data_IF_004893321947
#
_entry.id   IF_004893321947
#
_cell.length_a   1.000
_cell.length_b   1.000
_cell.length_c   1.000
_cell.angle_alpha   90.00
_cell.angle_beta   90.00
_cell.angle_gamma   90.00
#
_symmetry.space_group_name_H-M   'P 1'
#
loop_
_entity.id
_entity.type
_entity.pdbx_description
1 polymer ?
#
# COMPACT_ATOMS: atom_id res chain seq x y z
N UNK A 1 9.32 2.53 3.78
CA UNK A 1 8.97 1.53 3.86
C UNK A 1 7.92 2.05 5.72
N UNK A 2 7.54 3.72 5.60
CA UNK A 2 6.81 4.03 6.44
C UNK A 2 5.28 3.92 5.87
N UNK A 3 5.46 4.07 4.83
CA UNK A 3 3.49 3.53 4.64
C UNK A 3 3.45 2.03 4.75
N UNK A 4 4.05 1.57 4.84
CA UNK A 4 3.65 0.14 5.26
C UNK A 4 3.54 -0.45 6.31
N UNK A 5 4.56 0.37 7.46
CA UNK A 5 4.15 0.27 8.96
C UNK A 5 3.06 0.99 9.49
N UNK A 6 2.92 1.73 8.75
CA UNK A 6 1.10 2.82 9.00
C UNK A 6 0.02 1.68 8.92
N UNK A 7 0.15 1.46 7.82
CA UNK A 7 -1.16 0.18 7.27
C UNK A 7 -0.83 -0.94 8.01
N UNK A 8 -0.02 -1.33 8.67
CA UNK A 8 0.20 -2.41 9.62
C UNK A 8 -0.82 -1.77 10.80
N UNK A 9 -0.19 -0.73 11.51
CA UNK A 9 -0.71 -0.28 12.85
C UNK A 9 -2.13 0.00 12.83
N UNK A 10 -2.51 0.53 11.54
CA UNK A 10 -4.26 0.69 11.30
C UNK A 10 -4.80 -0.91 11.03
N UNK A 11 -4.32 -2.04 11.08
CA UNK A 11 -4.74 -3.23 11.00
C UNK A 11 -5.14 -3.78 9.55
N UNK A 12 -5.15 -2.45 8.38
CA UNK A 12 -5.08 -3.28 7.35
C UNK A 12 -4.37 -3.82 6.05
N UNK A 13 -3.38 -4.75 6.86
CA UNK A 13 -1.92 -5.21 6.40
C UNK A 13 -3.27 -6.73 5.53
N UNK A 14 -3.33 -6.56 4.03
CA UNK A 14 -3.97 -7.64 3.48
C UNK A 14 -3.48 -9.00 3.79
N UNK A 15 -4.27 -9.86 4.21
CA UNK A 15 -4.49 -11.11 4.54
C UNK A 15 -3.14 -12.26 3.31
N UNK A 16 -2.52 -12.97 4.27
CA UNK A 16 -1.44 -13.51 3.42
C UNK A 16 -0.30 -12.96 2.62
N UNK A 17 -0.07 -11.77 3.21
CA UNK A 17 0.23 -11.38 1.88
C UNK A 17 1.91 -10.96 2.84
N UNK A 18 2.23 -11.12 4.07
CA UNK A 18 3.16 -11.23 4.99
C UNK A 18 3.99 -9.65 4.95
N UNK A 19 4.97 -9.84 5.56
CA UNK A 19 6.03 -8.73 5.86
C UNK A 19 6.62 -8.49 4.43
N UNK A 20 6.72 -7.24 3.53
CA UNK A 20 7.76 -7.39 2.20
C UNK A 20 8.92 -7.60 2.27
N UNK A 21 9.37 -8.35 0.75
CA UNK A 21 10.42 -9.03 0.43
C UNK A 21 11.62 -8.18 1.20
N UNK A 22 12.79 -8.78 1.56
CA UNK A 22 13.65 -7.70 2.02
C UNK A 22 14.62 -6.84 1.29
N UNK A 23 14.75 -7.19 0.28
CA UNK A 23 15.30 -6.63 -1.40
C UNK A 23 14.23 -5.60 -1.45
N UNK A 24 13.19 -4.80 -1.32
CA UNK A 24 12.04 -4.01 -1.04
C UNK A 24 12.11 -3.25 0.71
N UNK A 25 12.87 -2.95 1.13
CA UNK A 25 13.06 -2.78 2.65
C UNK A 25 14.60 -1.64 2.40
N UNK A 26 15.12 -1.89 1.94
CA UNK A 26 16.65 -1.36 2.10
C UNK A 26 16.90 -0.25 1.11
N UNK A 27 17.98 0.34 0.76
CA UNK A 27 18.11 1.18 -0.35
C UNK A 27 18.89 0.01 -1.31
N UNK A 28 18.25 0.55 -2.84
CA UNK A 28 18.94 -0.26 -3.84
C UNK A 28 20.66 -0.47 -3.65
N UNK A 29 21.45 -1.19 -3.79
CA UNK A 29 22.73 -1.70 -3.17
C UNK A 29 23.11 -0.84 -4.21
N UNK A 30 24.13 -0.07 -3.84
CA UNK A 30 24.55 1.56 -4.88
C UNK A 30 25.63 0.74 -5.86
N UNK A 31 26.60 -0.82 -5.47
CA UNK A 31 27.33 -1.46 -5.83
C UNK A 31 27.46 -1.07 -7.61
N UNK A 32 27.68 -0.19 -8.02
CA UNK A 32 27.97 -0.56 -9.53
C UNK A 32 28.52 -2.10 -10.05
N UNK A 33 27.66 -2.90 -10.95
CA UNK A 33 28.48 -4.17 -11.27
C UNK A 33 29.61 -3.76 -11.84
N UNK A 34 29.98 -2.77 -12.91
CA UNK A 34 31.13 -1.86 -13.02
C UNK A 34 32.28 -2.53 -12.21
N UNK A 35 32.32 -2.43 -10.83
CA UNK A 35 33.20 -3.09 -10.02
C UNK A 35 33.69 -4.41 -9.88
N UNK A 36 32.30 -5.29 -9.57
CA UNK A 36 32.75 -6.40 -9.86
C UNK A 36 33.14 -7.25 -11.41
N UNK A 37 32.43 -6.16 -12.64
CA UNK A 37 32.63 -6.57 -14.06
C UNK A 37 34.17 -6.34 -14.35
N UNK A 38 35.02 -4.89 -13.29
CA UNK A 38 36.46 -4.88 -14.26
C UNK A 38 37.21 -5.99 -13.68
N UNK A 39 36.98 -6.57 -12.71
CA UNK A 39 37.63 -8.02 -12.55
C UNK A 39 37.84 -9.06 -13.44
N UNK A 40 36.69 -8.87 -14.03
CA UNK A 40 36.22 -9.65 -15.32
C UNK A 40 36.00 -9.65 -16.65
N UNK A 41 37.26 -8.44 -16.64
CA UNK A 41 36.74 -8.08 -17.93
C UNK A 41 37.78 -8.48 -19.55
N UNK A 42 38.64 -9.35 -18.76
CA UNK A 42 40.09 -10.21 -19.73
C UNK A 42 39.26 -11.12 -20.19
N UNK A 43 37.69 -11.44 -20.35
CA UNK A 43 37.51 -12.87 -20.43
C UNK A 43 36.12 -13.20 -21.00
N UNK A 44 35.42 -11.75 -20.99
CA UNK A 44 34.09 -11.77 -21.10
C UNK A 44 33.41 -11.24 -22.77
N UNK A 45 34.09 -10.26 -23.32
CA UNK A 45 33.51 -9.67 -24.74
C UNK A 45 32.33 -9.42 -25.11
N UNK A 46 31.18 -9.39 -25.93
CA UNK A 46 29.87 -9.00 -25.99
C UNK A 46 28.74 -9.48 -24.87
N UNK A 47 29.57 -10.42 -23.89
CA UNK A 47 28.78 -10.52 -22.99
C UNK A 47 28.55 -9.93 -21.59
N UNK A 48 29.43 -9.27 -21.31
CA UNK A 48 29.67 -7.95 -20.75
C UNK A 48 28.57 -6.60 -20.71
N UNK A 49 28.01 -6.08 -22.04
CA UNK A 49 27.67 -5.03 -22.04
C UNK A 49 25.68 -6.36 -21.99
N UNK A 50 25.92 -7.00 -22.32
CA UNK A 50 24.17 -7.72 -21.61
C UNK A 50 24.03 -8.01 -20.63
N UNK A 51 25.19 -8.27 -18.88
CA UNK A 51 25.30 -8.22 -18.10
C UNK A 51 24.75 -7.23 -17.10
N UNK A 52 25.74 -5.74 -17.66
CA UNK A 52 25.43 -4.08 -17.28
C UNK A 52 23.96 -4.40 -17.96
N UNK A 53 23.17 -4.51 -18.95
CA UNK A 53 22.30 -4.16 -19.56
C UNK A 53 21.04 -4.81 -18.84
N UNK A 54 21.38 -6.27 -17.99
CA UNK A 54 20.32 -6.87 -17.46
C UNK A 54 20.14 -6.47 -15.60
N UNK A 55 21.44 -5.55 -15.23
CA UNK A 55 21.84 -5.46 -14.33
C UNK A 55 20.67 -4.13 -14.11
N UNK A 56 20.70 -3.18 -15.10
CA UNK A 56 20.04 -2.04 -15.14
C UNK A 56 18.76 -2.14 -15.31
N UNK A 57 17.88 -3.59 -15.70
CA UNK A 57 17.18 -3.81 -16.08
C UNK A 57 16.28 -4.44 -14.94
N UNK A 58 17.01 -4.74 -14.21
CA UNK A 58 16.68 -5.34 -12.87
C UNK A 58 16.82 -4.57 -11.36
N UNK A 59 17.53 -3.31 -11.89
CA UNK A 59 17.12 -2.12 -11.03
C UNK A 59 16.12 -1.26 -10.63
N UNK A 60 15.74 -1.14 -12.28
CA UNK A 60 14.71 -0.65 -13.25
C UNK A 60 13.37 -1.50 -12.53
N UNK A 61 13.67 -2.34 -12.31
CA UNK A 61 12.44 -3.34 -12.26
C UNK A 61 11.98 -3.09 -10.62
N UNK A 62 13.22 -3.14 -9.39
CA UNK A 62 13.06 -3.14 -8.00
C UNK A 62 12.76 -2.04 -7.82
N UNK A 63 12.80 -0.88 -8.64
CA UNK A 63 12.63 0.63 -8.25
C UNK A 63 11.28 0.65 -8.65
N UNK A 64 10.44 0.11 -9.59
CA UNK A 64 9.18 0.34 -9.47
C UNK A 64 8.02 -0.55 -8.52
N UNK A 65 8.68 -1.65 -8.22
CA UNK A 65 8.38 -2.31 -7.48
C UNK A 65 8.02 -1.59 -5.86
N UNK A 66 9.53 -0.82 -5.71
CA UNK A 66 9.21 -0.40 -4.22
C UNK A 66 8.23 1.32 -4.48
N UNK A 67 7.76 1.40 -5.93
CA UNK A 67 6.95 2.75 -5.71
C UNK A 67 5.44 1.92 -6.45
N UNK A 68 5.16 0.73 -6.60
CA UNK A 68 3.82 -0.17 -6.66
C UNK A 68 3.40 -0.03 -5.40
N UNK A 69 4.48 -0.90 -4.73
CA UNK A 69 4.75 -0.95 -2.95
C UNK A 69 3.89 0.10 -2.12
N UNK A 70 4.25 0.79 -2.43
CA UNK A 70 4.38 2.36 -2.24
C UNK A 70 2.78 2.93 -2.03
N UNK A 71 2.40 3.31 -3.32
CA UNK A 71 1.39 3.15 -3.95
C UNK A 71 -0.51 2.49 -3.69
N UNK A 72 0.53 0.82 -3.61
CA UNK A 72 -0.71 -0.18 -2.50
C UNK A 72 -0.85 0.41 -0.95
N UNK A 73 0.58 0.57 -0.36
CA UNK A 73 -0.41 0.87 0.66
C UNK A 73 -0.75 2.19 1.25
N UNK A 74 -0.33 3.75 0.20
CA UNK A 74 -1.53 4.54 0.25
C UNK A 74 -2.66 4.78 -0.04
N UNK A 75 -3.33 3.74 -1.18
CA UNK A 75 -4.27 3.29 -1.47
C UNK A 75 -5.26 2.46 -0.24
N UNK A 76 -4.57 1.78 0.54
CA UNK A 76 -4.95 1.02 1.76
C UNK A 76 -5.46 1.83 2.99
N UNK A 77 -4.37 2.90 3.35
CA UNK A 77 -4.68 3.84 3.94
C UNK A 77 -5.99 4.86 3.89
N UNK A 78 -6.03 5.38 2.36
CA UNK A 78 -7.46 5.79 1.82
C UNK A 78 -8.71 4.61 2.01
N UNK A 79 -8.55 4.12 1.61
CA UNK A 79 -9.96 2.61 1.93
C UNK A 79 -9.76 2.82 3.57
N UNK A 80 -9.06 2.45 4.58
CA UNK A 80 -9.06 2.49 5.50
C UNK A 80 -10.31 3.91 6.40
N UNK A 81 -9.71 4.58 6.06
CA UNK A 81 -10.58 6.03 6.30
C UNK A 81 -11.24 6.16 5.31
N UNK A 82 -11.95 5.64 4.38
CA UNK A 82 -13.31 5.44 3.58
C UNK A 82 -13.98 4.60 4.76
N UNK A 83 -13.67 3.90 5.20
CA UNK A 83 -14.55 2.33 6.11
C UNK A 83 -14.74 3.30 7.22
N UNK A 84 -14.03 3.91 7.80
CA UNK A 84 -14.16 4.64 9.42
C UNK A 84 -15.17 5.88 8.92
N UNK A 85 -15.13 6.63 7.72
CA UNK A 85 -16.36 7.32 7.51
C UNK A 85 -17.62 6.65 6.94
N UNK A 86 -17.74 5.69 6.34
CA UNK A 86 -18.52 5.04 6.24
C UNK A 86 -19.19 4.92 7.73
N UNK A 87 -18.76 3.99 8.84
CA UNK A 87 -19.32 3.52 9.68
C UNK A 87 -20.20 5.11 10.80
N UNK A 88 -19.63 6.15 10.33
CA UNK A 88 -19.93 6.84 10.97
C UNK A 88 -21.03 7.63 10.26
N UNK A 89 -21.35 7.24 9.18
CA UNK A 89 -22.79 7.53 8.71
C UNK A 89 -23.75 6.74 8.37
N UNK A 90 -23.43 5.40 8.78
CA UNK A 90 -24.34 4.72 9.27
C UNK A 90 -24.78 4.63 10.96
N UNK A 91 -23.84 4.77 11.29
CA UNK A 91 -24.12 5.38 12.78
C UNK A 91 -25.25 6.34 12.85
N UNK A 92 -24.94 7.57 12.35
CA UNK A 92 -25.68 9.04 12.39
C UNK A 92 -27.00 8.67 11.47
N UNK A 93 -27.28 7.63 10.63
CA UNK A 93 -28.37 7.26 9.85
C UNK A 93 -29.27 6.62 11.08
N UNK A 94 -29.25 5.54 11.54
CA UNK A 94 -29.25 4.66 12.83
C UNK A 94 -29.79 5.74 13.97
N UNK A 95 -29.40 6.75 14.44
CA UNK A 95 -29.58 7.40 15.43
C UNK A 95 -30.67 8.69 15.11
N UNK A 96 -30.96 9.01 13.65
CA UNK A 96 -31.83 9.78 13.13
C UNK A 96 -33.18 8.88 12.87
N UNK A 97 -33.32 7.79 12.55
CA UNK A 97 -34.21 6.95 12.34
C UNK A 97 -35.36 6.36 12.98
N UNK A 98 -34.70 6.31 14.48
CA UNK A 98 -35.30 6.76 16.05
C UNK A 98 -36.16 7.59 16.46
N UNK A 99 -35.59 8.65 15.81
CA UNK A 99 -36.57 9.95 16.53
C UNK A 99 -37.55 10.21 15.63
N UNK A 100 -38.44 9.26 14.51
CA UNK A 100 -39.54 10.02 13.54
C UNK A 100 -40.71 8.95 14.02
N UNK A 101 -40.50 8.08 15.12
CA UNK A 101 -41.61 7.04 15.21
C UNK A 101 -41.92 7.20 16.36
N UNK A 102 -41.88 8.28 16.77
CA UNK A 102 -42.68 9.27 18.48
C UNK A 102 -44.02 10.14 17.94
N UNK A 103 -44.03 10.59 16.73
CA UNK A 103 -45.09 11.45 16.71
C UNK A 103 -46.54 10.94 16.04
N UNK A 104 -46.70 9.99 15.71
CA UNK A 104 -48.08 9.09 15.75
C UNK A 104 -49.07 8.55 17.34
N UNK A 105 -49.35 9.34 17.79
CA UNK A 105 -50.28 8.99 18.62
C UNK A 105 -51.33 10.03 19.35
N UNK A 106 -51.47 11.61 18.92
CA UNK A 106 -52.79 11.92 19.61
C UNK A 106 -53.80 12.44 18.88
N UNK A 107 -54.91 11.76 18.22
CA UNK A 107 -56.09 12.09 17.95
C UNK A 107 -57.02 12.55 19.19
N UNK A 108 -57.80 13.73 18.86
CA UNK A 108 -57.99 14.84 19.84
C UNK A 108 -59.57 14.10 21.01
N UNK A 109 -59.39 13.31 21.35
CA UNK A 109 -60.74 12.70 22.78
C UNK A 109 -61.46 14.53 22.52
N UNK A 110 -62.89 14.08 22.25
CA UNK A 110 -63.57 15.37 22.29
C UNK A 110 -64.28 14.99 23.36
N UNK A 111 -64.45 15.66 24.23
CA UNK A 111 -65.69 16.30 25.57
C UNK A 111 -66.26 17.77 25.16
#
# INVERSE_FOLDING_TARGET
MELWLQLKQAGLEPAGLGPPPRVLRGDPPEESPGQTLTTLEAHLGGARESLLWIWQELGNLRRLDVQLLGQLCSLGLEMGALQEELVILEEEEAESGDLEEEDEDEEPQGM
#
